data_IF_918480736043
#
_entry.id   IF_918480736043
#
_cell.length_a   1.000
_cell.length_b   1.000
_cell.length_c   1.000
_cell.angle_alpha   90.00
_cell.angle_beta   90.00
_cell.angle_gamma   90.00
#
_symmetry.space_group_name_H-M   'P 1'
#
loop_
_entity.id
_entity.type
_entity.pdbx_description
1 polymer ?
#
# COMPACT_ATOMS: atom_id res chain seq x y z
N UNK A 1 10.77 2.58 -6.17
CA UNK A 1 8.70 2.63 -5.73
C UNK A 1 8.42 1.46 -5.20
N UNK A 2 8.00 1.26 -3.66
CA UNK A 2 7.84 -0.14 -2.82
C UNK A 2 6.98 0.26 -2.23
N UNK A 3 6.27 1.53 -1.54
CA UNK A 3 5.51 1.36 -0.14
C UNK A 3 3.93 1.48 -0.56
N UNK A 4 3.58 1.92 -1.24
CA UNK A 4 2.20 2.87 -1.52
C UNK A 4 1.08 1.63 -1.73
N UNK A 5 1.60 0.81 -2.20
CA UNK A 5 0.45 -0.46 -2.62
C UNK A 5 0.03 -1.46 -1.73
N UNK A 6 1.07 -1.28 -0.17
CA UNK A 6 0.46 -1.69 0.89
C UNK A 6 -0.33 -1.28 1.76
N UNK A 7 -0.56 0.30 2.19
CA UNK A 7 -1.39 0.91 2.38
C UNK A 7 -2.44 1.33 1.81
N UNK A 8 -3.03 1.32 0.92
CA UNK A 8 -3.88 1.48 0.30
C UNK A 8 -4.16 2.97 -0.26
N UNK A 9 -2.61 3.49 -0.80
CA UNK A 9 -3.08 4.67 -0.86
C UNK A 9 -3.83 5.53 -1.98
N UNK A 10 -4.91 5.49 -2.20
CA UNK A 10 -5.46 5.98 -3.71
C UNK A 10 -5.12 7.57 -3.66
N UNK A 11 -4.26 8.25 -3.14
CA UNK A 11 -4.26 9.64 -3.46
C UNK A 11 -2.43 9.87 -3.34
N UNK A 12 -2.50 9.07 -4.64
CA UNK A 12 -0.74 8.93 -5.21
C UNK A 12 -0.85 10.15 -6.16
N UNK A 13 -0.33 11.34 -6.46
CA UNK A 13 -0.32 12.02 -7.66
C UNK A 13 0.94 12.17 -7.78
N UNK A 14 1.31 12.52 -9.02
CA UNK A 14 3.08 12.82 -9.22
C UNK A 14 3.70 13.72 -8.91
N UNK A 15 3.19 14.09 -7.64
CA UNK A 15 3.80 15.23 -6.51
C UNK A 15 4.02 14.09 -5.31
N UNK A 16 3.43 12.89 -4.98
CA UNK A 16 3.76 12.15 -3.76
C UNK A 16 5.20 11.58 -3.98
N UNK A 17 6.21 11.66 -5.22
CA UNK A 17 7.56 11.23 -5.37
C UNK A 17 8.09 12.32 -6.11
N UNK A 18 9.75 12.45 -5.62
CA UNK A 18 10.20 13.71 -6.65
C UNK A 18 11.86 12.98 -6.32
N UNK A 19 12.68 13.80 -7.08
CA UNK A 19 13.59 13.83 -7.60
C UNK A 19 14.75 15.02 -6.47
N UNK A 20 15.73 14.94 -5.21
CA UNK A 20 16.30 15.65 -4.69
C UNK A 20 17.01 15.99 -5.30
N UNK A 21 17.55 17.14 -6.03
CA UNK A 21 18.48 18.02 -7.41
C UNK A 21 19.16 18.91 -5.70
N UNK A 22 20.82 19.07 -5.93
CA UNK A 22 20.97 19.68 -4.97
C UNK A 22 21.19 21.12 -6.10
N UNK A 23 20.74 22.43 -5.68
CA UNK A 23 20.77 23.62 -6.62
C UNK A 23 22.39 24.05 -7.40
N UNK A 24 23.11 23.97 -6.78
CA UNK A 24 24.65 24.15 -7.25
C UNK A 24 25.11 23.03 -7.75
N UNK A 25 24.24 21.81 -8.11
CA UNK A 25 24.55 20.91 -9.14
C UNK A 25 26.04 20.00 -8.50
N UNK A 26 26.33 19.88 -7.53
CA UNK A 26 27.46 19.17 -6.62
C UNK A 26 26.99 18.03 -6.68
N UNK A 27 25.81 17.16 -6.92
CA UNK A 27 25.28 16.10 -6.01
C UNK A 27 24.64 15.53 -7.43
N UNK A 28 24.49 14.19 -7.44
CA UNK A 28 23.81 13.62 -8.73
C UNK A 28 22.21 13.99 -8.09
N UNK A 29 21.55 14.06 -8.47
CA UNK A 29 19.77 13.36 -8.23
C UNK A 29 19.64 12.17 -7.82
N UNK A 30 19.42 12.47 -6.77
CA UNK A 30 18.28 10.96 -6.01
C UNK A 30 16.60 11.18 -6.05
N UNK A 31 16.24 10.33 -5.84
CA UNK A 31 15.19 9.73 -5.38
C UNK A 31 14.89 10.47 -4.58
N UNK A 32 13.33 11.17 -3.67
CA UNK A 32 13.51 11.69 -2.52
C UNK A 32 12.76 10.28 -2.02
N UNK A 33 12.67 10.24 -0.63
CA UNK A 33 12.43 9.26 0.64
C UNK A 33 10.53 9.35 0.17
N UNK A 34 9.65 8.12 0.11
CA UNK A 34 8.71 8.17 -0.09
C UNK A 34 7.58 9.13 1.18
N UNK A 35 6.80 10.04 0.54
CA UNK A 35 6.27 10.84 1.56
C UNK A 35 4.90 11.14 1.24
N UNK A 36 3.50 11.73 2.13
CA UNK A 36 2.57 11.70 1.62
C UNK A 36 1.71 10.35 1.34
N UNK A 37 1.91 9.37 2.56
CA UNK A 37 1.07 8.73 2.58
C UNK A 37 -0.09 7.78 3.43
N UNK A 38 -0.49 9.39 4.16
CA UNK A 38 -1.39 9.71 5.21
C UNK A 38 -2.43 8.77 4.47
N UNK A 39 -3.64 8.93 3.68
CA UNK A 39 -4.61 8.95 2.93
C UNK A 39 -5.22 7.34 2.77
N UNK A 40 -4.04 6.54 3.49
CA UNK A 40 -3.99 5.25 3.38
C UNK A 40 -4.71 4.36 4.79
N UNK A 41 -4.79 3.43 4.77
CA UNK A 41 -5.29 2.23 6.15
C UNK A 41 -6.90 3.19 7.13
N UNK A 42 -8.15 3.35 6.55
CA UNK A 42 -9.11 3.96 6.96
C UNK A 42 -9.01 5.23 7.46
N UNK A 43 -8.63 6.16 6.79
CA UNK A 43 -8.19 7.50 7.33
C UNK A 43 -9.46 8.23 7.37
N UNK A 44 -10.07 7.87 6.21
CA UNK A 44 -11.52 8.32 6.09
C UNK A 44 -12.88 7.81 6.83
N UNK A 45 -12.42 6.64 7.62
CA UNK A 45 -13.09 5.93 8.23
C UNK A 45 -13.39 6.14 9.65
N UNK A 46 -14.31 6.78 10.47
CA UNK A 46 -14.14 6.92 11.88
C UNK A 46 -14.43 5.34 12.82
N UNK A 47 -14.38 5.61 14.20
CA UNK A 47 -14.55 4.52 15.34
C UNK A 47 -15.64 3.56 14.72
N UNK A 48 -16.97 4.68 14.84
CA UNK A 48 -18.36 3.90 14.73
C UNK A 48 -18.45 3.46 13.37
N UNK A 49 -17.83 3.84 12.27
CA UNK A 49 -17.73 3.15 11.20
C UNK A 49 -16.82 2.08 10.87
N UNK A 50 -16.00 1.65 11.70
CA UNK A 50 -15.16 0.38 11.74
C UNK A 50 -15.85 -0.34 12.21
N UNK A 51 -16.72 -0.25 13.70
CA UNK A 51 -17.48 -1.07 14.98
C UNK A 51 -18.52 -1.26 13.50
N UNK A 52 -19.18 -0.72 12.64
CA UNK A 52 -20.48 -1.47 12.02
C UNK A 52 -19.80 -2.37 10.84
N UNK A 53 -18.96 -2.62 10.56
CA UNK A 53 -17.67 -3.72 9.81
C UNK A 53 -17.13 -4.60 10.48
N UNK A 54 -17.05 -4.59 11.76
CA UNK A 54 -16.76 -5.88 12.94
C UNK A 54 -16.99 -7.53 12.46
N UNK A 55 -18.17 -6.90 12.44
CA UNK A 55 -19.31 -9.04 11.62
C UNK A 55 -19.07 -9.16 10.41
N UNK A 56 -18.68 -8.20 9.57
CA UNK A 56 -18.22 -8.59 8.14
C UNK A 56 -16.88 -7.86 7.71
N UNK A 57 -15.99 -7.86 8.40
CA UNK A 57 -14.66 -6.83 8.45
C UNK A 57 -14.06 -8.01 7.11
N UNK A 58 -13.96 -9.46 6.79
CA UNK A 58 -13.62 -9.55 5.28
C UNK A 58 -14.21 -9.09 4.33
N UNK A 59 -15.55 -9.32 4.39
CA UNK A 59 -15.94 -8.61 3.05
C UNK A 59 -15.60 -6.74 2.65
N UNK A 60 -15.43 -6.22 3.61
CA UNK A 60 -15.13 -5.22 3.99
C UNK A 60 -13.52 -4.68 3.21
N UNK A 61 -12.92 -5.55 3.99
CA UNK A 61 -11.56 -5.42 3.46
C UNK A 61 -11.13 -6.38 2.02
N UNK A 62 -12.45 -6.92 1.70
CA UNK A 62 -11.81 -7.59 0.20
C UNK A 62 -12.44 -5.72 -0.46
N UNK A 63 -13.57 -5.74 -0.33
CA UNK A 63 -14.21 -4.87 -1.21
C UNK A 63 -12.78 -3.42 -1.08
N UNK A 64 -12.38 -3.22 0.50
CA UNK A 64 -11.32 -1.92 0.20
C UNK A 64 -10.20 -2.29 -0.50
N UNK A 65 -9.72 -3.51 -0.46
CA UNK A 65 -8.57 -3.79 -1.38
C UNK A 65 -8.68 -3.62 -2.58
N UNK A 66 -10.07 -4.22 -3.07
CA UNK A 66 -10.38 -4.25 -4.54
C UNK A 66 -10.52 -2.98 -5.10
N UNK A 67 -10.97 -1.89 -4.51
CA UNK A 67 -11.12 -0.57 -5.00
C UNK A 67 -10.56 0.61 -4.58
N UNK A 68 -9.33 -0.30 -4.06
CA UNK A 68 -8.36 0.94 -4.23
C UNK A 68 -7.49 0.93 -4.87
N UNK A 69 -7.45 2.03 -6.20
CA UNK A 69 -7.24 1.99 -7.81
C UNK A 69 -5.86 3.17 -7.84
N UNK A 70 -5.06 2.57 -8.22
CA UNK A 70 -3.56 3.38 -8.80
C UNK A 70 -3.98 5.14 -9.72
N UNK A 71 -3.51 5.96 -9.17
CA UNK A 71 -3.18 7.00 -10.38
C UNK A 71 -2.39 6.65 -11.55
N UNK A 72 -2.12 5.26 -11.51
CA UNK A 72 -1.76 5.51 -13.27
C UNK A 72 -2.52 4.22 -13.33
N UNK A 73 -2.95 3.81 -15.03
CA UNK A 73 -3.50 3.16 -15.32
C UNK A 73 -2.68 1.97 -16.51
N UNK A 74 -3.35 1.32 -17.26
CA UNK A 74 -2.88 0.61 -18.44
C UNK A 74 -3.20 0.78 -19.77
N UNK A 75 -2.95 0.75 -20.60
CA UNK A 75 -3.63 0.97 -22.18
C UNK A 75 -4.81 -0.21 -22.46
N UNK A 76 -5.82 -0.31 -22.81
CA UNK A 76 -6.28 -1.08 -23.10
C UNK A 76 -7.13 -1.69 -21.55
N UNK A 77 -7.16 -1.22 -20.33
CA UNK A 77 -7.54 -2.05 -19.48
C UNK A 77 -8.93 -0.73 -18.39
N UNK A 78 -9.48 -0.70 -18.34
CA UNK A 78 -10.46 0.25 -18.02
C UNK A 78 -10.78 0.32 -15.85
N UNK A 79 -9.75 1.38 -15.79
CA UNK A 79 -9.52 1.57 -14.35
C UNK A 79 -8.74 0.16 -13.46
N UNK A 80 -7.23 -0.23 -14.20
CA UNK A 80 -6.98 -1.14 -13.25
C UNK A 80 -6.61 -1.13 -11.78
N UNK A 81 -7.15 -2.28 -10.78
CA UNK A 81 -6.67 -1.74 -9.33
C UNK A 81 -4.76 -2.01 -9.47
N UNK A 82 -4.50 -1.87 -8.00
CA UNK A 82 -2.89 -2.05 -8.03
C UNK A 82 -2.66 -3.29 -8.58
N UNK A 83 -3.06 -4.34 -8.51
CA UNK A 83 -2.88 -5.99 -8.48
C UNK A 83 -2.45 -5.99 -9.87
N UNK A 84 -3.59 -5.60 -10.83
CA UNK A 84 -4.18 -6.11 -11.98
C UNK A 84 -2.02 -4.68 -13.02
N UNK A 85 -2.46 -4.15 -12.40
CA UNK A 85 -1.07 -2.77 -12.46
C UNK A 85 0.50 -3.64 -12.20
N UNK A 86 0.74 -4.45 -11.21
CA UNK A 86 1.69 -5.07 -11.16
C UNK A 86 1.72 -6.46 -12.04
N UNK A 87 0.51 -7.45 -12.67
CA UNK A 87 0.28 -8.11 -13.12
C UNK A 87 0.87 -7.51 -15.18
N UNK A 88 0.58 -6.67 -15.47
CA UNK A 88 0.79 -6.28 -16.12
C UNK A 88 2.52 -5.68 -16.92
N UNK A 89 2.52 -5.12 -15.77
CA UNK A 89 4.27 -4.78 -15.39
C UNK A 89 5.53 -6.44 -15.39
N UNK A 90 5.03 -7.47 -14.86
CA UNK A 90 5.61 -8.51 -14.82
C UNK A 90 5.10 -9.31 -16.27
N UNK A 91 3.97 -8.89 -17.19
CA UNK A 91 3.94 -9.67 -18.12
C UNK A 91 4.53 -8.98 -19.09
N UNK A 92 4.26 -7.83 -19.41
CA UNK A 92 5.42 -6.86 -20.16
C UNK A 92 6.99 -6.55 -19.74
N UNK A 93 7.41 -6.60 -18.86
CA UNK A 93 9.10 -6.56 -18.75
C UNK A 93 9.31 -7.43 -17.45
N UNK A 94 9.65 -8.69 -17.61
CA UNK A 94 9.78 -10.02 -16.49
C UNK A 94 10.73 -9.60 -15.76
N UNK A 95 11.58 -8.87 -16.29
CA UNK A 95 13.51 -7.95 -15.59
C UNK A 95 13.03 -7.64 -14.60
N UNK A 96 11.60 -6.82 -14.23
CA UNK A 96 11.58 -6.32 -13.18
C UNK A 96 10.89 -7.60 -11.42
N UNK A 97 10.47 -8.77 -12.51
CA UNK A 97 9.75 -9.61 -11.68
C UNK A 97 10.34 -9.90 -10.05
N UNK A 98 12.30 -10.17 -10.21
CA UNK A 98 12.82 -10.32 -8.94
C UNK A 98 12.66 -9.30 -8.16
N UNK A 99 12.89 -7.88 -8.75
CA UNK A 99 13.06 -6.74 -7.72
C UNK A 99 11.41 -6.80 -7.32
N UNK A 100 10.46 -7.11 -7.61
CA UNK A 100 8.90 -6.96 -7.31
C UNK A 100 8.48 -7.87 -6.15
N UNK A 101 9.68 -9.38 -6.53
CA UNK A 101 9.38 -10.50 -4.97
C UNK A 101 10.36 -9.88 -4.01
N UNK A 102 11.45 -9.23 -4.03
CA UNK A 102 11.90 -8.78 -2.87
C UNK A 102 10.79 -7.71 -2.11
N UNK A 103 10.36 -7.15 -2.77
CA UNK A 103 9.23 -6.26 -1.97
C UNK A 103 7.67 -6.87 -1.21
N UNK A 104 7.57 -8.53 -1.82
CA UNK A 104 6.78 -9.27 -0.58
C UNK A 104 7.35 -9.35 0.66
N UNK A 105 7.41 -8.43 1.54
CA UNK A 105 7.66 -8.11 3.05
C UNK A 105 6.82 -8.81 4.19
N UNK A 106 7.61 -10.34 4.08
CA UNK A 106 6.62 -11.25 5.10
C UNK A 106 6.00 -10.89 6.53
N UNK A 107 7.18 -9.80 6.86
CA UNK A 107 7.31 -9.88 8.49
C UNK A 107 6.16 -8.32 8.27
N UNK A 108 5.88 -7.91 7.14
CA UNK A 108 5.12 -6.21 7.48
C UNK A 108 4.40 -6.27 8.60
N UNK A 109 3.60 -7.42 8.56
CA UNK A 109 2.34 -6.76 9.63
C UNK A 109 2.60 -7.12 10.75
N UNK A 110 3.67 -7.91 11.19
CA UNK A 110 3.93 -8.46 12.22
C UNK A 110 4.96 -7.20 12.82
N UNK A 111 5.63 -6.38 12.09
CA UNK A 111 6.33 -5.40 11.97
C UNK A 111 5.36 -4.13 12.36
N UNK A 112 4.45 -3.72 11.85
CA UNK A 112 3.49 -2.71 12.18
C UNK A 112 2.82 -3.32 13.44
N UNK A 113 2.37 -4.43 13.45
CA UNK A 113 1.59 -4.54 14.73
C UNK A 113 2.75 -4.06 16.18
N UNK A 114 3.96 -4.50 15.97
CA UNK A 114 4.84 -4.33 16.85
C UNK A 114 4.67 -2.41 16.75
N UNK A 115 4.81 -2.15 15.64
CA UNK A 115 4.78 -0.30 16.31
C UNK A 115 4.09 0.14 16.45
N UNK A 116 2.27 -0.48 16.21
CA UNK A 116 1.28 -0.13 17.12
C UNK A 116 1.23 0.00 18.12
N UNK A 117 1.89 -1.07 19.22
CA UNK A 117 1.86 -1.84 20.35
C UNK A 117 2.87 -1.02 21.08
N UNK A 118 3.93 -0.54 20.08
CA UNK A 118 5.11 0.34 21.12
C UNK A 118 5.21 1.85 21.05
N UNK A 119 5.00 2.44 19.31
CA UNK A 119 5.08 3.74 20.06
C UNK A 119 3.68 4.58 19.71
N UNK A 120 2.35 3.64 19.33
CA UNK A 120 1.19 4.28 18.79
C UNK A 120 0.01 3.65 19.85
N UNK A 121 0.89 3.01 20.98
CA UNK A 121 -0.02 2.61 22.46
C UNK A 121 -0.87 3.74 22.78
N UNK A 122 -2.63 4.06 22.52
CA UNK A 122 -3.36 4.99 23.35
C UNK A 122 -3.37 5.83 21.81
N UNK A 123 -3.04 5.61 20.59
CA UNK A 123 -3.32 7.01 20.01
C UNK A 123 -4.39 6.49 19.05
N UNK A 124 -4.44 4.73 18.81
CA UNK A 124 -5.73 3.91 18.05
C UNK A 124 -6.14 3.05 18.72
N UNK A 125 -7.72 2.62 18.61
CA UNK A 125 -8.59 1.64 19.29
C UNK A 125 -7.91 0.46 19.31
N UNK A 126 -7.96 -0.43 19.64
CA UNK A 126 -8.20 -2.15 19.76
C UNK A 126 -8.53 -2.39 18.43
N UNK A 127 -9.78 -2.28 18.17
CA UNK A 127 -10.66 -2.59 16.64
C UNK A 127 -9.45 -1.89 15.69
N UNK A 128 -9.42 -0.84 15.61
CA UNK A 128 -8.64 0.53 14.51
C UNK A 128 -7.13 -0.67 14.28
N UNK A 129 -6.55 -1.11 15.25
CA UNK A 129 -5.30 -1.87 15.39
C UNK A 129 -5.34 -3.26 14.55
N UNK A 130 -6.54 -3.42 14.75
CA UNK A 130 -7.07 -4.90 13.91
C UNK A 130 -7.31 -4.83 12.77
N UNK A 131 -7.98 -3.57 12.24
CA UNK A 131 -8.69 -3.34 10.74
C UNK A 131 -7.24 -3.44 10.30
N UNK A 132 -6.50 -1.89 10.56
CA UNK A 132 -4.80 -2.16 10.36
C UNK A 132 -4.55 -3.13 9.75
N UNK A 133 -4.13 -4.20 10.83
CA UNK A 133 -2.92 -5.44 10.40
C UNK A 133 -3.85 -6.15 9.65
N UNK A 134 -4.88 -6.81 9.68
CA UNK A 134 -5.90 -7.29 9.47
C UNK A 134 -5.65 -6.82 7.36
N UNK A 135 -5.74 -5.55 6.89
CA UNK A 135 -5.92 -4.96 6.07
C UNK A 135 -4.43 -5.03 5.36
N UNK A 136 -3.32 -5.26 6.12
CA UNK A 136 -2.34 -5.07 5.25
C UNK A 136 -1.56 -7.05 5.43
N UNK A 137 -2.40 -7.52 6.04
CA UNK A 137 -1.85 -9.59 5.90
C UNK A 137 -2.91 -9.41 4.22
N UNK A 138 -3.46 -9.06 4.49
CA UNK A 138 -4.64 -9.30 2.94
C UNK A 138 -4.05 -8.81 2.05
N UNK A 139 -3.33 -7.80 2.22
CA UNK A 139 -2.61 -6.99 0.63
C UNK A 139 -1.47 -7.73 0.67
N UNK A 140 -0.56 -8.15 1.52
CA UNK A 140 0.31 -8.88 1.24
C UNK A 140 0.49 -9.67 0.99
N UNK A 141 -0.68 -10.95 1.03
CA UNK A 141 -1.49 -12.33 0.20
C UNK A 141 -1.90 -12.21 -1.12
N UNK A 142 -2.30 -11.18 -1.47
CA UNK A 142 -2.77 -10.70 -2.75
C UNK A 142 -1.37 -9.92 -3.50
N UNK A 143 -0.48 -9.32 -3.29
CA UNK A 143 1.04 -9.07 -3.71
C UNK A 143 1.63 -10.14 -4.15
N UNK A 144 2.03 -11.44 -3.02
CA UNK A 144 2.74 -12.39 -2.56
C UNK A 144 2.07 -12.87 -3.94
N UNK A 145 0.49 -13.73 -4.32
CA UNK A 145 0.15 -14.15 -5.39
C UNK A 145 0.34 -13.48 -6.47
N UNK A 146 0.57 -12.22 -6.84
CA UNK A 146 0.28 -11.76 -7.71
C UNK A 146 1.87 -11.50 -8.17
N UNK A 147 2.82 -11.77 -7.70
CA UNK A 147 4.53 -12.20 -8.07
C UNK A 147 5.37 -13.16 -8.01
N UNK A 148 4.71 -14.24 -7.54
CA UNK A 148 5.03 -15.59 -7.24
C UNK A 148 4.50 -16.51 -7.97
N UNK A 149 3.21 -16.17 -8.78
CA UNK A 149 2.95 -16.56 -10.11
C UNK A 149 3.18 -16.15 -11.11
#
# INVERSE_FOLDING_TARGET
MGSTRLWGNNDRHHFNWGVITQVEGKRSPRFSPIFDSARGLFWNTDEEGLRKQEGRMNEYLDRYTRECYPMIGWDGLDNPNHFEVIRKIIEHFPSYQPTLHKLALLDLPKNVEKLLAAEFEGLFSSRRKKFIVSCLRKRLEQYADVVTK
#
